data_IF_630022166656
#
_entry.id   IF_630022166656
#
_cell.length_a   1.000
_cell.length_b   1.000
_cell.length_c   1.000
_cell.angle_alpha   90.00
_cell.angle_beta   90.00
_cell.angle_gamma   90.00
#
_symmetry.space_group_name_H-M   'P 1'
#
loop_
_entity.id
_entity.type
_entity.pdbx_description
1 polymer ?
#
# COMPACT_ATOMS: atom_id res chain seq x y z
N UNK A 1 34.89 -9.78 -0.07
CA UNK A 1 33.88 -8.93 0.41
C UNK A 1 33.52 -8.29 1.78
N UNK A 2 33.62 -7.17 2.04
CA UNK A 2 34.00 -7.23 3.63
C UNK A 2 32.13 -7.48 3.96
N UNK A 3 32.35 -7.82 5.05
CA UNK A 3 31.26 -8.54 5.71
C UNK A 3 30.13 -6.99 6.27
N UNK A 4 28.97 -7.14 5.52
CA UNK A 4 28.18 -6.08 5.70
C UNK A 4 27.49 -6.37 7.36
N UNK A 5 28.11 -5.07 8.30
CA UNK A 5 27.51 -4.96 9.72
C UNK A 5 26.23 -5.17 10.12
N UNK A 6 25.62 -5.86 11.04
CA UNK A 6 24.37 -6.27 11.35
C UNK A 6 23.48 -5.31 11.37
N UNK A 7 22.24 -4.63 11.02
CA UNK A 7 21.68 -3.42 11.56
C UNK A 7 21.00 -3.69 13.01
N UNK A 8 21.36 -2.37 14.06
CA UNK A 8 20.60 -2.47 15.16
C UNK A 8 19.61 -3.45 15.50
N UNK A 9 18.77 -3.43 14.99
CA UNK A 9 17.39 -4.10 14.68
C UNK A 9 17.92 -6.08 14.52
N UNK A 10 19.08 -6.09 14.07
CA UNK A 10 19.79 -7.35 13.66
C UNK A 10 20.47 -7.71 15.47
N UNK A 11 21.04 -7.44 15.73
CA UNK A 11 21.13 -6.95 17.34
C UNK A 11 20.77 -7.32 18.03
N UNK A 12 19.39 -6.20 17.85
CA UNK A 12 18.19 -6.88 19.32
C UNK A 12 17.56 -7.90 18.47
N UNK A 13 17.58 -8.56 17.61
CA UNK A 13 16.85 -10.01 17.53
C UNK A 13 18.54 -11.16 17.57
N UNK A 14 19.46 -10.46 17.53
CA UNK A 14 20.19 -11.88 18.05
C UNK A 14 20.50 -11.40 19.49
N UNK A 15 20.23 -10.29 20.10
CA UNK A 15 20.19 -10.26 21.95
C UNK A 15 18.87 -11.06 22.65
N UNK A 16 17.59 -11.09 21.48
CA UNK A 16 16.31 -12.02 22.00
C UNK A 16 17.15 -13.56 21.66
N UNK A 17 17.99 -14.01 21.06
CA UNK A 17 18.47 -15.54 20.91
C UNK A 17 19.27 -15.90 21.95
N UNK A 18 19.80 -14.71 22.64
CA UNK A 18 20.60 -15.37 23.89
C UNK A 18 20.04 -15.84 25.13
N UNK A 19 18.94 -15.54 25.13
CA UNK A 19 17.77 -16.65 26.11
C UNK A 19 16.92 -15.26 27.40
N UNK A 20 17.64 -14.14 27.08
CA UNK A 20 17.38 -13.01 27.34
C UNK A 20 15.28 -12.77 27.19
N UNK A 21 14.63 -13.03 28.77
CA UNK A 21 13.05 -12.45 28.23
C UNK A 21 13.22 -11.03 27.63
N UNK A 22 12.34 -10.60 26.80
CA UNK A 22 12.15 -9.27 26.25
C UNK A 22 12.34 -8.45 26.71
N UNK A 23 11.38 -8.57 28.18
CA UNK A 23 11.24 -7.33 29.06
C UNK A 23 12.86 -7.25 29.86
N UNK A 24 13.48 -8.04 30.17
CA UNK A 24 14.62 -7.89 30.81
C UNK A 24 15.56 -6.94 29.95
N UNK A 25 15.56 -7.50 28.55
CA UNK A 25 16.37 -6.59 27.39
C UNK A 25 15.54 -5.21 27.38
N UNK A 26 14.63 -4.59 27.40
CA UNK A 26 13.97 -3.54 27.80
C UNK A 26 14.30 -3.03 28.84
N UNK A 27 14.54 -3.45 30.00
CA UNK A 27 14.48 -3.02 31.01
C UNK A 27 16.65 -2.64 30.98
N UNK A 28 17.35 -3.49 30.78
CA UNK A 28 18.59 -3.35 30.28
C UNK A 28 19.19 -2.13 29.49
N UNK A 29 18.07 -1.91 28.00
CA UNK A 29 17.70 -0.75 27.52
C UNK A 29 17.71 0.21 27.96
N UNK A 30 16.62 0.48 29.06
CA UNK A 30 16.31 1.30 29.86
C UNK A 30 17.20 2.23 30.67
N UNK A 31 18.12 1.43 31.42
CA UNK A 31 19.19 1.47 32.21
C UNK A 31 20.26 2.72 31.26
N UNK A 32 20.83 1.92 30.94
CA UNK A 32 21.82 2.47 29.45
C UNK A 32 21.65 3.86 29.53
N UNK A 33 20.09 3.91 29.09
CA UNK A 33 19.91 5.36 28.36
C UNK A 33 20.08 6.37 29.42
N UNK A 34 19.85 6.18 31.03
CA UNK A 34 20.57 7.28 32.30
C UNK A 34 21.49 7.62 31.90
N UNK A 35 22.55 6.91 31.37
CA UNK A 35 23.83 7.04 31.20
C UNK A 35 23.94 7.60 29.50
N UNK A 36 23.48 7.79 28.77
CA UNK A 36 23.55 8.63 27.51
C UNK A 36 23.17 10.09 27.31
N UNK A 37 22.71 10.78 28.46
CA UNK A 37 22.17 12.13 28.59
C UNK A 37 23.49 12.91 29.17
N UNK A 38 25.07 12.01 29.31
CA UNK A 38 26.05 12.56 29.39
C UNK A 38 27.08 12.15 27.73
N UNK A 39 26.59 11.29 27.15
CA UNK A 39 27.66 10.63 25.74
C UNK A 39 27.56 11.87 25.00
N UNK A 40 28.66 11.88 24.58
CA UNK A 40 29.42 12.85 23.39
C UNK A 40 28.89 12.68 21.73
N UNK A 41 28.74 13.91 21.38
CA UNK A 41 28.18 13.51 19.85
C UNK A 41 28.85 12.27 19.08
N UNK A 42 29.68 11.27 18.90
CA UNK A 42 29.87 10.51 18.53
C UNK A 42 29.59 9.30 19.20
N UNK A 43 28.64 9.27 19.87
CA UNK A 43 28.07 8.01 20.74
C UNK A 43 27.09 7.37 19.82
N UNK A 44 26.65 5.78 19.52
CA UNK A 44 26.21 5.39 19.01
C UNK A 44 24.41 5.61 19.14
N UNK A 45 23.74 5.77 18.32
CA UNK A 45 22.19 5.80 18.74
C UNK A 45 21.49 4.67 19.41
N UNK A 46 21.40 5.40 21.14
CA UNK A 46 20.54 4.30 21.78
C UNK A 46 18.89 4.26 21.56
N UNK A 47 18.29 3.29 20.86
CA UNK A 47 17.27 2.69 20.48
C UNK A 47 16.27 3.43 22.35
N UNK A 48 15.57 4.85 21.87
CA UNK A 48 15.21 5.00 23.38
C UNK A 48 13.52 4.58 23.26
N UNK A 49 13.35 3.80 24.68
CA UNK A 49 11.78 2.97 24.57
C UNK A 49 10.62 3.90 24.30
N UNK A 50 9.42 3.98 23.79
CA UNK A 50 8.69 4.57 23.44
C UNK A 50 7.33 4.32 24.69
N UNK A 51 6.75 5.66 24.85
CA UNK A 51 5.99 5.78 25.49
C UNK A 51 4.70 4.45 25.39
N UNK A 52 4.46 4.03 26.21
CA UNK A 52 3.28 2.60 26.43
C UNK A 52 2.49 3.16 26.14
N UNK A 53 1.71 4.57 26.17
CA UNK A 53 0.18 5.00 25.20
C UNK A 53 0.77 5.98 24.89
N UNK A 54 -0.30 5.96 23.73
CA UNK A 54 -0.14 7.19 22.76
C UNK A 54 -0.30 8.27 23.50
N UNK A 55 0.27 9.46 23.52
CA UNK A 55 0.96 10.58 23.87
C UNK A 55 -0.40 11.93 23.51
N UNK A 56 -0.86 12.41 24.14
CA UNK A 56 -2.09 13.78 23.77
C UNK A 56 -1.39 14.30 22.46
N UNK A 57 -1.58 14.96 21.89
CA UNK A 57 -1.62 15.96 20.53
C UNK A 57 -0.71 16.95 21.32
N UNK A 58 0.43 17.51 20.88
CA UNK A 58 1.27 18.70 21.62
C UNK A 58 1.94 18.05 23.22
N UNK A 59 2.31 16.85 23.18
CA UNK A 59 3.42 16.02 24.06
C UNK A 59 4.39 16.77 24.09
N UNK A 60 5.39 17.71 24.95
CA UNK A 60 6.24 18.12 24.92
C UNK A 60 7.30 17.08 25.79
N UNK A 61 7.21 15.82 25.75
CA UNK A 61 7.87 14.96 26.36
C UNK A 61 8.42 14.91 27.57
N UNK A 62 7.86 16.12 28.40
CA UNK A 62 8.25 15.93 30.14
C UNK A 62 7.56 14.83 30.57
N UNK A 63 6.50 14.36 30.51
CA UNK A 63 5.51 13.32 30.82
C UNK A 63 5.70 12.06 30.60
N UNK A 64 6.85 11.93 30.15
CA UNK A 64 7.98 10.56 29.92
C UNK A 64 8.97 10.36 29.82
N UNK A 65 9.69 10.56 30.89
CA UNK A 65 11.32 10.88 30.65
C UNK A 65 12.29 9.48 30.64
N UNK A 66 13.20 9.34 29.59
CA UNK A 66 13.65 8.57 29.53
C UNK A 66 13.12 7.47 28.06
N UNK A 67 11.73 8.05 27.44
CA UNK A 67 11.17 7.90 26.75
C UNK A 67 10.62 8.56 25.29
N UNK A 68 10.51 7.93 23.87
CA UNK A 68 10.61 9.07 23.13
C UNK A 68 8.65 9.26 23.23
N UNK A 69 7.88 10.78 22.98
CA UNK A 69 6.88 10.65 22.53
C UNK A 69 6.38 9.27 21.43
N UNK A 70 4.90 8.56 22.03
CA UNK A 70 4.13 8.08 21.32
C UNK A 70 3.14 8.42 20.12
N UNK A 71 3.49 8.09 18.79
CA UNK A 71 2.42 9.09 18.40
C UNK A 71 1.07 7.68 18.54
N UNK A 72 -0.44 8.36 18.25
CA UNK A 72 -1.33 7.61 18.04
C UNK A 72 -1.24 6.99 16.97
N UNK A 73 -1.53 5.62 16.66
CA UNK A 73 -1.89 4.56 15.33
C UNK A 73 -3.22 4.01 15.40
N UNK A 74 -3.85 3.79 13.86
CA UNK A 74 -5.07 3.39 14.04
C UNK A 74 -5.43 1.99 15.01
N UNK A 75 -4.16 1.07 15.29
CA UNK A 75 -4.04 0.02 15.90
C UNK A 75 -4.50 0.29 17.65
N UNK A 76 -3.96 1.80 18.22
CA UNK A 76 -4.59 2.18 19.38
C UNK A 76 -5.70 2.96 19.81
N UNK A 77 -6.47 2.73 18.49
CA UNK A 77 -8.10 2.98 18.39
C UNK A 77 -8.82 2.02 19.69
N UNK A 78 -9.58 2.51 20.70
CA UNK A 78 -10.53 1.45 21.27
C UNK A 78 -11.62 0.55 20.61
N UNK A 79 -11.86 -0.62 20.95
CA UNK A 79 -12.82 -1.49 20.66
C UNK A 79 -13.56 -1.39 19.43
N UNK A 80 -14.22 0.11 19.61
CA UNK A 80 -15.47 0.55 18.47
C UNK A 80 -15.03 0.71 17.59
N UNK A 81 -13.69 1.11 17.17
CA UNK A 81 -13.33 1.20 15.49
C UNK A 81 -13.65 -0.07 14.72
N UNK A 82 -13.59 -1.46 14.96
CA UNK A 82 -13.91 -2.49 14.16
C UNK A 82 -12.57 -2.74 13.45
N UNK A 83 -12.01 -4.24 13.50
CA UNK A 83 -10.71 -4.46 12.65
C UNK A 83 -10.56 -3.53 11.61
N UNK A 84 -11.56 -4.13 10.38
CA UNK A 84 -11.82 -3.34 9.18
C UNK A 84 -11.66 -1.92 8.84
N UNK A 85 -11.53 -1.17 9.98
CA UNK A 85 -11.86 0.30 9.78
C UNK A 85 -10.29 0.75 10.18
N UNK A 86 -9.79 0.52 11.38
CA UNK A 86 -8.39 0.17 11.61
C UNK A 86 -7.61 -0.09 10.74
N UNK A 87 -7.93 -1.43 9.87
CA UNK A 87 -6.70 -1.91 8.65
C UNK A 87 -6.54 -0.99 6.98
N UNK A 88 -7.99 -0.32 7.26
CA UNK A 88 -8.19 0.89 6.39
C UNK A 88 -7.76 1.87 6.33
N UNK A 89 -7.45 2.34 7.12
CA UNK A 89 -6.78 3.31 8.11
C UNK A 89 -5.07 3.50 8.44
N UNK A 90 -4.72 2.11 8.41
CA UNK A 90 -3.34 2.15 8.43
C UNK A 90 -2.70 1.81 7.35
N UNK A 91 -1.65 2.76 6.73
CA UNK A 91 -0.52 3.12 5.50
C UNK A 91 -0.09 1.84 5.88
N UNK A 92 0.62 1.30 3.94
CA UNK A 92 1.73 0.21 3.84
C UNK A 92 0.34 -1.11 3.35
N UNK A 93 0.71 -2.28 4.06
CA UNK A 93 0.63 -3.46 3.88
C UNK A 93 -1.11 -3.93 4.20
N UNK A 94 -1.73 -3.22 5.55
CA UNK A 94 -2.82 -3.19 6.13
C UNK A 94 -3.66 -2.15 4.99
N UNK A 95 -3.64 -1.24 4.71
CA UNK A 95 -4.69 -0.52 3.78
C UNK A 95 -4.33 -1.10 2.41
N UNK A 96 -3.56 -1.97 1.48
CA UNK A 96 -3.60 -2.67 0.74
C UNK A 96 -4.62 -3.81 0.74
N UNK A 97 -4.51 -4.37 2.06
CA UNK A 97 -5.12 -5.68 2.66
C UNK A 97 -6.96 -5.15 2.80
N UNK A 98 -7.23 -4.16 3.45
CA UNK A 98 -8.42 -3.41 3.28
C UNK A 98 -9.02 -3.38 1.90
N UNK A 99 -8.04 -2.91 0.87
CA UNK A 99 -8.64 -2.68 -0.49
C UNK A 99 -8.95 -4.49 -0.87
N UNK A 100 -7.71 -4.48 -0.87
CA UNK A 100 -7.97 -5.93 -1.33
C UNK A 100 -9.88 -6.67 -0.65
N UNK A 101 -9.41 -7.25 0.56
CA UNK A 101 -10.75 -7.67 0.95
C UNK A 101 -11.71 -7.07 0.51
N UNK A 102 -12.09 -6.15 0.00
CA UNK A 102 -13.12 -5.61 -0.17
C UNK A 102 -13.71 -5.64 -2.01
N UNK A 103 -12.74 -6.04 -2.61
CA UNK A 103 -12.96 -5.43 -3.95
C UNK A 103 -12.48 -7.46 -4.66
N UNK A 104 -11.92 -8.17 -4.00
CA UNK A 104 -11.36 -9.46 -4.23
C UNK A 104 -12.20 -10.78 -3.15
N UNK A 105 -13.51 -10.27 -2.60
CA UNK A 105 -13.87 -11.08 -1.06
C UNK A 105 -13.85 -12.69 -1.43
N UNK A 106 -12.77 -13.24 -1.34
CA UNK A 106 -12.87 -14.91 -1.56
C UNK A 106 -12.91 -15.62 0.24
N UNK A 107 -13.66 -16.31 -0.34
CA UNK A 107 -14.26 -17.28 1.38
C UNK A 107 -13.38 -17.98 1.47
N UNK A 108 -12.85 -19.05 0.45
CA UNK A 108 -11.91 -20.32 1.10
C UNK A 108 -10.60 -20.15 0.65
N UNK A 109 -10.12 -20.09 -0.22
CA UNK A 109 -8.74 -19.79 -0.85
C UNK A 109 -7.74 -18.73 -1.54
N UNK A 110 -7.04 -18.10 -0.50
CA UNK A 110 -6.52 -17.63 -0.65
C UNK A 110 -5.43 -17.68 -1.97
N UNK A 111 -5.70 -17.04 -3.27
CA UNK A 111 -5.16 -17.42 -4.28
C UNK A 111 -3.80 -17.08 -4.04
N UNK A 112 -2.91 -17.64 -4.75
CA UNK A 112 -1.49 -16.86 -4.62
C UNK A 112 -1.56 -15.92 -5.35
N UNK A 113 -2.43 -15.25 -5.84
CA UNK A 113 -2.28 -14.00 -6.82
C UNK A 113 -2.87 -13.04 -6.11
N UNK A 114 -4.16 -13.15 -5.59
CA UNK A 114 -4.07 -12.12 -4.42
C UNK A 114 -3.67 -11.42 -3.57
N UNK A 115 -2.68 -12.20 -2.75
CA UNK A 115 -2.03 -12.40 -1.79
C UNK A 115 -0.63 -11.03 -2.82
N UNK A 116 -0.61 -12.18 -3.91
CA UNK A 116 0.45 -10.98 -4.52
C UNK A 116 0.23 -9.84 -4.44
N UNK A 117 -0.96 -9.77 -5.31
CA UNK A 117 -1.43 -8.01 -5.41
C UNK A 117 -1.84 -7.17 -4.49
N UNK A 118 -1.76 -7.40 -2.99
CA UNK A 118 -1.90 -6.93 -2.17
C UNK A 118 -0.45 -6.18 -1.66
N UNK A 119 0.89 -7.22 -1.79
CA UNK A 119 1.80 -6.67 -1.43
C UNK A 119 2.61 -5.63 -2.60
N UNK A 120 1.96 -5.41 -3.74
CA UNK A 120 2.36 -4.65 -4.94
C UNK A 120 1.64 -3.58 -4.42
N UNK A 121 0.18 -3.06 -4.30
CA UNK A 121 -0.35 -2.18 -3.80
C UNK A 121 0.31 -1.85 -2.46
N UNK A 122 1.01 -2.42 -1.29
CA UNK A 122 1.41 -2.14 -0.36
C UNK A 122 2.81 -1.55 -0.28
N UNK A 123 3.42 -2.04 -1.35
CA UNK A 123 5.20 -1.10 -1.95
C UNK A 123 5.03 0.17 -2.45
N UNK A 124 3.62 -0.01 -3.29
CA UNK A 124 3.41 1.17 -4.36
C UNK A 124 3.28 2.42 -2.99
N UNK A 125 2.24 2.44 -2.09
CA UNK A 125 1.47 3.49 -1.06
C UNK A 125 3.31 3.50 -0.40
N UNK A 126 3.92 2.52 0.43
CA UNK A 126 4.88 2.77 1.09
C UNK A 126 6.10 3.77 -0.07
N UNK A 127 6.19 3.43 -0.70
CA UNK A 127 7.18 4.43 -2.34
C UNK A 127 6.31 5.69 -2.12
N UNK A 128 4.88 5.72 -2.20
CA UNK A 128 4.67 7.27 -2.44
C UNK A 128 4.32 8.00 -1.29
N UNK A 129 4.35 7.19 -0.14
CA UNK A 129 4.53 8.28 1.50
C UNK A 129 5.77 8.15 1.42
N UNK A 130 7.16 7.60 1.22
CA UNK A 130 8.37 8.04 1.47
C UNK A 130 8.79 9.72 0.22
N UNK A 131 7.92 9.11 -0.91
CA UNK A 131 8.48 10.83 -2.12
C UNK A 131 7.54 11.49 -1.68
N UNK A 132 6.07 11.14 -1.48
CA UNK A 132 5.23 12.15 -1.20
C UNK A 132 4.66 12.33 0.25
N UNK A 133 5.74 12.90 1.21
CA UNK A 133 4.89 13.12 2.84
C UNK A 133 3.45 13.51 3.10
N UNK A 134 3.46 14.23 2.12
CA UNK A 134 2.28 15.18 2.20
C UNK A 134 0.46 14.53 1.81
N UNK A 135 0.76 13.33 1.24
CA UNK A 135 -0.26 12.54 0.73
C UNK A 135 -0.39 11.26 2.19
N UNK A 136 0.16 12.09 3.05
CA UNK A 136 -0.29 10.99 4.64
C UNK A 136 -1.47 11.37 5.23
N UNK A 137 -2.36 11.19 5.36
CA UNK A 137 -3.54 11.70 5.94
C UNK A 137 -3.13 12.20 7.39
N UNK A 138 -3.27 13.52 7.87
CA UNK A 138 -3.52 14.61 9.65
C UNK A 138 -3.72 13.68 10.42
N UNK A 139 -3.08 13.21 11.51
CA UNK A 139 -3.45 12.32 12.10
C UNK A 139 -4.60 12.50 13.07
N UNK A 140 -5.00 13.46 13.27
CA UNK A 140 -5.98 14.02 14.08
C UNK A 140 -7.19 13.87 13.62
N UNK A 141 -7.48 13.87 12.15
CA UNK A 141 -8.50 13.49 11.61
C UNK A 141 -8.84 12.10 11.24
N UNK A 142 -7.80 11.65 10.65
CA UNK A 142 -7.71 10.25 10.86
C UNK A 142 -8.29 9.58 12.15
N UNK A 143 -7.68 9.76 13.14
CA UNK A 143 -8.58 9.52 14.22
C UNK A 143 -9.15 9.81 15.26
N UNK A 144 -10.17 10.98 14.63
CA UNK A 144 -11.34 11.12 14.48
C UNK A 144 -12.08 10.01 13.57
N UNK A 145 -11.92 9.69 12.65
CA UNK A 145 -12.77 8.74 11.62
C UNK A 145 -12.69 7.36 12.22
N UNK A 146 -11.52 6.99 12.53
CA UNK A 146 -11.16 5.75 13.06
C UNK A 146 -11.76 5.40 14.52
N UNK A 147 -12.01 6.71 15.50
CA UNK A 147 -12.70 6.10 16.92
C UNK A 147 -14.08 6.53 16.31
N UNK A 148 -14.67 7.26 15.66
CA UNK A 148 -15.55 7.20 15.50
C UNK A 148 -16.51 6.20 14.43
N UNK A 149 -15.27 5.58 14.04
CA UNK A 149 -16.10 3.69 13.14
C UNK A 149 -16.49 4.14 11.86
N UNK A 150 -16.00 5.47 11.05
CA UNK A 150 -16.20 6.01 10.07
C UNK A 150 -15.77 5.52 9.05
N UNK A 151 -16.18 4.23 8.12
CA UNK A 151 -14.94 3.45 7.16
C UNK A 151 -15.11 4.41 5.96
N UNK A 152 -16.57 5.41 5.72
CA UNK A 152 -16.21 6.49 4.51
C UNK A 152 -15.42 7.70 4.48
N UNK A 153 -15.43 8.39 5.71
CA UNK A 153 -14.51 9.18 6.18
C UNK A 153 -12.72 8.92 6.14
N UNK A 154 -12.69 7.56 6.38
CA UNK A 154 -11.07 6.84 6.26
C UNK A 154 -10.88 6.74 5.34
N UNK A 155 -11.62 6.04 3.95
CA UNK A 155 -11.54 6.11 2.76
C UNK A 155 -11.72 7.73 1.78
N UNK A 156 -12.50 8.51 2.71
CA UNK A 156 -12.07 9.83 1.93
C UNK A 156 -10.72 10.81 2.50
N UNK A 157 -10.21 10.10 3.69
CA UNK A 157 -9.15 10.62 4.03
C UNK A 157 -8.16 10.03 3.42
N UNK A 158 -7.79 8.68 3.14
CA UNK A 158 -6.85 7.93 2.26
C UNK A 158 -7.22 8.58 0.66
N UNK A 159 -7.98 9.08 0.14
CA UNK A 159 -8.31 9.29 -1.32
C UNK A 159 -7.21 9.60 -1.69
N UNK A 160 -6.47 10.57 -1.84
CA UNK A 160 -5.25 11.14 -2.22
C UNK A 160 -4.68 10.58 -2.28
N UNK A 161 -3.79 9.45 -1.39
CA UNK A 161 -3.20 8.47 -1.81
C UNK A 161 -3.28 7.05 -2.50
N UNK A 162 -4.65 6.97 -2.71
CA UNK A 162 -5.10 5.95 -3.51
C UNK A 162 -5.28 6.14 -4.86
N UNK A 163 -5.47 7.78 -5.15
CA UNK A 163 -5.50 8.36 -6.70
C UNK A 163 -4.13 8.27 -6.73
N UNK A 164 -3.22 8.93 -6.47
CA UNK A 164 -1.87 8.95 -6.85
C UNK A 164 -1.28 7.20 -7.20
N UNK A 165 -1.67 6.31 -6.67
CA UNK A 165 -1.32 5.07 -6.84
C UNK A 165 -1.91 4.59 -7.99
N UNK A 166 -3.10 5.13 -7.75
CA UNK A 166 -4.11 4.53 -8.93
C UNK A 166 -3.66 5.22 -10.42
N UNK A 167 -2.87 6.44 -10.31
CA UNK A 167 -2.54 7.31 -11.75
C UNK A 167 -0.98 6.52 -11.84
N UNK A 168 -0.30 5.82 -11.20
CA UNK A 168 0.92 5.52 -11.22
C UNK A 168 0.46 3.82 -11.54
N UNK A 169 0.07 3.14 -11.07
CA UNK A 169 -0.26 2.02 -11.38
C UNK A 169 -1.19 1.70 -12.95
N UNK A 170 -0.96 0.62 -13.78
CA UNK A 170 -1.59 0.59 -14.70
C UNK A 170 -2.06 -0.72 -15.23
N UNK A 171 -3.02 -1.04 -16.32
CA UNK A 171 -3.32 -2.27 -17.12
C UNK A 171 -2.76 -2.13 -18.41
N UNK A 172 -2.19 -1.42 -18.45
CA UNK A 172 -0.93 -0.95 -19.79
C UNK A 172 0.18 -2.25 -19.43
N UNK A 173 0.52 -3.35 -20.12
CA UNK A 173 1.69 -4.02 -20.46
C UNK A 173 3.13 -3.55 -20.76
N UNK A 174 2.67 -2.29 -21.51
CA UNK A 174 4.11 -1.64 -22.09
C UNK A 174 4.53 -0.38 -20.77
N UNK A 175 3.73 -0.11 -20.51
CA UNK A 175 3.50 1.43 -19.39
C UNK A 175 4.08 0.62 -18.26
N UNK A 176 3.82 -0.86 -17.95
CA UNK A 176 4.02 -1.65 -16.23
C UNK A 176 5.18 -1.69 -16.48
N UNK A 177 6.14 -2.10 -17.94
CA UNK A 177 7.43 -2.64 -17.93
C UNK A 177 8.40 -1.90 -18.12
N UNK A 178 8.04 -0.32 -18.86
CA UNK A 178 8.75 0.26 -19.34
C UNK A 178 8.77 1.66 -18.47
N UNK A 179 7.77 1.84 -17.42
CA UNK A 179 7.90 3.08 -16.37
C UNK A 179 7.73 2.42 -14.92
N UNK A 180 5.88 1.30 -14.54
CA UNK A 180 6.13 1.44 -13.38
C UNK A 180 6.92 0.51 -12.60
N UNK A 181 7.44 -0.76 -13.17
CA UNK A 181 8.26 -1.77 -12.65
C UNK A 181 9.78 -1.01 -12.26
N UNK A 182 10.21 -0.24 -13.37
CA UNK A 182 11.27 -0.07 -12.98
C UNK A 182 11.29 1.15 -11.84
N UNK A 183 10.42 1.79 -11.70
CA UNK A 183 10.15 2.74 -10.71
C UNK A 183 10.27 2.65 -9.48
N UNK A 184 9.73 1.14 -9.28
CA UNK A 184 9.16 0.17 -8.22
C UNK A 184 10.58 -0.69 -7.69
N UNK A 185 11.54 -0.51 -8.78
CA UNK A 185 12.85 -1.45 -8.66
C UNK A 185 13.92 -0.03 -8.24
N UNK A 186 13.94 0.90 -8.78
CA UNK A 186 14.86 1.82 -8.30
C UNK A 186 14.66 2.06 -6.83
N UNK A 187 13.41 2.19 -6.25
CA UNK A 187 12.72 2.46 -5.35
C UNK A 187 13.16 1.12 -3.70
N UNK A 188 13.08 0.30 -4.71
CA UNK A 188 13.73 -0.80 -4.11
C UNK A 188 15.04 -1.16 -3.70
N UNK A 189 16.27 -0.72 -4.97
CA UNK A 189 17.16 -0.58 -4.47
C UNK A 189 17.62 0.34 -3.75
N UNK A 190 16.93 1.89 -3.77
CA UNK A 190 17.23 2.69 -2.80
C UNK A 190 17.06 2.40 -1.15
N UNK A 191 15.87 1.52 -1.21
CA UNK A 191 15.03 1.03 0.07
C UNK A 191 16.42 -0.37 0.88
N UNK A 192 17.25 -0.84 0.40
CA UNK A 192 18.21 -1.70 0.09
C UNK A 192 19.67 -1.41 0.24
N UNK A 193 19.64 -0.20 0.11
CA UNK A 193 21.18 0.78 0.12
C UNK A 193 20.69 1.54 1.22
N UNK A 194 19.66 1.70 1.88
CA UNK A 194 19.34 2.79 3.00
C UNK A 194 19.71 2.16 4.50
N UNK A 195 21.44 2.81 5.15
CA UNK A 195 21.59 2.66 5.66
C UNK A 195 21.85 3.30 7.16
N UNK A 196 20.23 4.08 6.87
CA UNK A 196 20.15 5.19 8.19
C UNK A 196 19.71 4.05 9.26
N UNK A 197 20.52 4.58 10.43
CA UNK A 197 19.67 3.86 11.85
C UNK A 197 18.29 4.37 12.27
N UNK A 198 17.90 3.39 12.75
CA UNK A 198 16.64 3.92 13.58
C UNK A 198 16.81 4.97 14.31
N UNK A 199 15.96 5.95 14.06
CA UNK A 199 15.77 7.05 15.62
C UNK A 199 14.83 6.18 16.81
N UNK A 200 13.92 5.91 16.69
CA UNK A 200 12.50 4.83 17.07
C UNK A 200 12.10 3.67 16.60
N UNK A 201 11.89 3.26 17.59
CA UNK A 201 11.21 1.71 17.62
C UNK A 201 10.27 1.80 16.16
N UNK A 202 9.32 3.08 16.00
CA UNK A 202 8.15 3.13 14.73
C UNK A 202 9.05 2.94 13.73
N UNK A 203 9.95 4.07 13.69
CA UNK A 203 10.52 3.75 12.18
C UNK A 203 11.49 2.62 11.83
N UNK A 204 11.84 1.93 13.36
CA UNK A 204 12.28 0.40 13.23
C UNK A 204 11.68 -0.55 12.64
N UNK A 205 10.35 -0.14 12.98
CA UNK A 205 8.98 -1.11 12.63
C UNK A 205 8.82 -0.60 11.19
N UNK A 206 8.78 0.48 10.89
CA UNK A 206 8.23 0.84 9.54
C UNK A 206 9.52 0.57 8.17
N UNK A 207 10.63 0.90 8.74
CA UNK A 207 12.22 0.69 7.93
C UNK A 207 11.53 -1.20 7.50
N UNK A 208 11.59 -2.26 8.67
CA UNK A 208 11.72 -3.73 9.10
C UNK A 208 9.89 -3.99 7.91
N UNK A 209 9.23 -2.82 7.72
CA UNK A 209 8.22 -3.67 7.07
C UNK A 209 8.29 -3.47 5.49
N UNK A 210 9.21 -2.09 4.99
CA UNK A 210 9.72 -1.96 4.11
C UNK A 210 10.29 -2.91 3.54
N UNK A 211 11.52 -3.68 4.51
CA UNK A 211 12.54 -4.83 3.95
C UNK A 211 11.91 -5.85 3.60
N UNK A 212 10.29 -6.18 4.55
CA UNK A 212 9.95 -7.57 3.76
C UNK A 212 9.06 -6.84 2.59
N UNK A 213 8.76 -6.00 2.18
CA UNK A 213 7.75 -5.47 1.28
C UNK A 213 8.70 -5.49 -0.41
N UNK A 214 10.14 -5.35 0.14
CA UNK A 214 11.35 -5.41 -0.49
C UNK A 214 11.86 -6.70 -0.94
N UNK A 215 12.08 -7.09 -0.07
CA UNK A 215 12.37 -8.86 -0.02
C UNK A 215 10.95 -9.53 -1.00
N UNK A 216 9.87 -9.42 -0.78
CA UNK A 216 8.71 -9.66 -1.15
C UNK A 216 9.15 -9.77 -2.94
N UNK A 217 9.05 -8.20 -3.37
CA UNK A 217 9.26 -7.50 -4.46
C UNK A 217 10.82 -8.49 -5.20
N UNK A 218 11.63 -9.07 -4.07
CA UNK A 218 12.68 -9.35 -5.16
C UNK A 218 12.06 -10.64 -5.52
N UNK A 219 11.39 -11.29 -4.10
CA UNK A 219 10.89 -12.72 -4.65
C UNK A 219 10.13 -12.72 -5.39
N UNK A 220 9.08 -12.13 -5.47
CA UNK A 220 8.42 -12.22 -7.21
C UNK A 220 9.06 -12.66 -8.73
N UNK A 221 10.23 -11.79 -8.72
CA UNK A 221 10.58 -11.96 -9.76
C UNK A 221 11.97 -13.00 -10.44
N UNK A 222 11.87 -13.99 -9.09
CA UNK A 222 12.79 -15.02 -8.90
C UNK A 222 11.81 -16.36 -9.67
N UNK A 223 12.11 -17.07 -10.92
CA UNK A 223 11.12 -17.69 -10.97
C UNK A 223 11.30 -18.94 -10.33
N UNK A 224 10.19 -19.47 -10.33
CA UNK A 224 9.73 -20.53 -8.80
C UNK A 224 8.79 -21.60 -10.07
N UNK A 225 8.36 -22.63 -9.53
CA UNK A 225 7.42 -23.85 -9.44
C UNK A 225 6.55 -23.94 -8.19
N UNK A 226 5.71 -23.60 -8.78
CA UNK A 226 4.44 -23.77 -7.89
C UNK A 226 3.77 -25.01 -7.05
N UNK A 227 3.05 -25.18 -6.06
CA UNK A 227 2.79 -26.27 -5.63
C UNK A 227 1.93 -27.31 -6.78
N UNK A 228 1.87 -27.22 -7.88
CA UNK A 228 1.24 -28.14 -8.69
C UNK A 228 2.55 -28.12 -9.75
N UNK A 229 3.75 -28.28 -10.22
CA UNK A 229 4.61 -28.39 -10.25
C UNK A 229 5.08 -27.25 -11.84
N UNK A 230 4.39 -26.47 -11.62
CA UNK A 230 4.47 -25.22 -13.27
C UNK A 230 5.16 -24.13 -12.75
N UNK A 231 6.08 -23.48 -13.42
CA UNK A 231 6.79 -22.60 -13.55
C UNK A 231 5.69 -21.29 -13.48
N UNK A 232 5.99 -20.70 -12.60
CA UNK A 232 4.96 -19.77 -12.52
C UNK A 232 5.17 -18.29 -13.34
N UNK A 233 4.69 -17.34 -14.10
CA UNK A 233 5.47 -16.41 -14.65
C UNK A 233 5.81 -15.60 -13.86
N UNK A 234 7.13 -15.07 -13.99
CA UNK A 234 7.08 -13.70 -12.94
C UNK A 234 6.54 -12.15 -13.43
N UNK A 235 5.79 -11.90 -12.30
CA UNK A 235 4.88 -10.69 -12.46
C UNK A 235 3.88 -10.60 -12.77
N UNK A 236 3.10 -11.88 -13.06
CA UNK A 236 1.59 -12.05 -13.09
C UNK A 236 0.74 -10.93 -12.65
N UNK A 237 1.34 -10.17 -11.15
CA UNK A 237 0.66 -10.00 -9.80
C UNK A 237 -0.27 -8.39 -10.12
N UNK A 238 0.10 -7.53 -10.98
CA UNK A 238 -0.13 -6.19 -11.11
C UNK A 238 -1.24 -5.81 -12.11
N UNK A 239 -2.41 -6.36 -12.18
CA UNK A 239 -3.28 -6.60 -12.46
C UNK A 239 -4.45 -5.73 -11.66
N UNK A 240 -4.48 -6.64 -10.49
CA UNK A 240 -5.66 -6.55 -9.44
C UNK A 240 -5.54 -5.36 -8.63
N UNK A 241 -4.39 -4.61 -8.27
CA UNK A 241 -4.14 -3.43 -7.63
C UNK A 241 -5.17 -2.65 -8.44
N UNK A 242 -4.37 -1.74 -9.40
CA UNK A 242 -5.24 -0.88 -10.23
C UNK A 242 -6.72 -0.99 -10.72
N UNK A 243 -7.35 -2.29 -10.10
CA UNK A 243 -8.75 -2.77 -10.48
C UNK A 243 -9.54 -2.44 -9.30
N UNK A 244 -8.62 -2.46 -8.17
CA UNK A 244 -9.06 -2.13 -7.03
C UNK A 244 -9.47 -0.94 -6.52
N UNK A 245 -8.57 -0.16 -7.16
CA UNK A 245 -8.59 1.54 -6.80
C UNK A 245 -9.54 2.12 -7.48
N UNK A 246 -9.35 1.41 -8.96
CA UNK A 246 -10.43 2.14 -9.95
C UNK A 246 -11.70 1.76 -9.42
N UNK A 247 -12.39 0.98 -8.80
CA UNK A 247 -13.72 0.44 -8.77
C UNK A 247 -13.70 1.38 -7.61
N UNK A 248 -12.51 1.56 -6.40
CA UNK A 248 -12.83 2.16 -5.38
C UNK A 248 -13.09 3.60 -5.84
N UNK A 249 -12.55 4.21 -6.34
CA UNK A 249 -12.28 5.84 -6.91
C UNK A 249 -13.58 6.40 -7.66
N UNK A 250 -14.08 4.90 -8.47
CA UNK A 250 -15.41 5.27 -8.76
C UNK A 250 -16.68 5.32 -8.26
N UNK A 251 -16.25 4.52 -6.85
CA UNK A 251 -17.61 4.31 -6.23
C UNK A 251 -17.71 5.82 -5.31
N UNK A 252 -16.32 6.69 -4.95
CA UNK A 252 -16.65 7.78 -4.51
C UNK A 252 -16.79 9.05 -5.26
N UNK A 253 -16.25 9.16 -6.90
CA UNK A 253 -16.58 10.09 -7.64
C UNK A 253 -17.10 9.81 -8.57
N UNK A 254 -18.17 8.77 -8.92
CA UNK A 254 -19.18 8.58 -10.08
C UNK A 254 -17.90 8.31 -10.90
N UNK A 255 -18.38 8.31 -12.29
CA UNK A 255 -18.29 7.48 -13.37
C UNK A 255 -17.88 5.99 -13.73
N UNK A 256 -17.69 5.25 -14.53
CA UNK A 256 -18.19 3.85 -14.35
C UNK A 256 -16.82 2.93 -14.39
N UNK A 257 -17.54 1.86 -13.56
CA UNK A 257 -16.30 1.20 -12.43
C UNK A 257 -15.90 0.00 -13.83
N UNK A 258 -14.33 -0.34 -13.79
CA UNK A 258 -14.17 -1.62 -14.40
C UNK A 258 -14.90 -2.38 -14.56
N UNK A 259 -15.18 -3.16 -15.80
CA UNK A 259 -16.10 -4.34 -16.42
C UNK A 259 -17.69 -3.14 -16.69
N UNK A 260 -17.58 -2.28 -16.56
CA UNK A 260 -18.81 -1.52 -17.17
C UNK A 260 -18.74 -1.60 -18.66
N UNK A 261 -20.10 -2.28 -19.36
CA UNK A 261 -20.21 -1.72 -20.93
C UNK A 261 -20.55 0.03 -21.07
N UNK A 262 -20.17 0.23 -22.03
CA UNK A 262 -20.51 1.75 -22.73
C UNK A 262 -20.93 1.69 -24.07
N UNK A 263 -21.19 2.40 -24.92
CA UNK A 263 -21.57 3.10 -26.06
C UNK A 263 -20.57 4.47 -25.73
N UNK A 264 -19.74 4.33 -26.77
CA UNK A 264 -18.99 5.92 -27.39
C UNK A 264 -19.94 6.88 -27.95
N UNK A 265 -19.45 7.98 -28.31
CA UNK A 265 -20.63 9.14 -29.16
C UNK A 265 -20.57 8.66 -30.29
N UNK A 266 -19.42 7.95 -30.94
CA UNK A 266 -19.83 7.38 -31.96
C UNK A 266 -20.86 6.26 -32.58
N UNK A 267 -21.26 5.08 -31.27
CA UNK A 267 -21.91 4.41 -31.55
C UNK A 267 -21.65 2.89 -31.58
N UNK A 268 -19.92 3.08 -30.77
CA UNK A 268 -19.34 1.86 -31.30
C UNK A 268 -19.52 1.52 -29.19
N UNK A 269 -20.08 -0.12 -29.45
CA UNK A 269 -19.87 -0.43 -27.85
C UNK A 269 -18.46 -1.12 -27.33
N UNK A 270 -18.03 -0.66 -26.11
CA UNK A 270 -16.82 -1.06 -26.24
C UNK A 270 -17.08 -1.46 -24.11
N UNK A 271 -16.03 -1.82 -23.62
CA UNK A 271 -16.01 -2.52 -22.36
C UNK A 271 -15.02 -1.75 -21.71
N UNK A 272 -15.08 -1.16 -20.62
CA UNK A 272 -14.10 -0.45 -19.89
C UNK A 272 -13.55 -1.21 -18.71
N UNK A 273 -12.07 -1.33 -18.79
CA UNK A 273 -11.43 -2.45 -18.01
C UNK A 273 -10.41 -1.28 -16.97
N UNK A 274 -10.35 -0.35 -16.92
CA UNK A 274 -9.43 0.73 -16.34
C UNK A 274 -9.85 1.97 -16.54
N UNK A 275 -9.84 2.97 -15.30
CA UNK A 275 -9.94 4.07 -15.10
C UNK A 275 -8.49 4.92 -15.47
N UNK A 276 -8.66 6.28 -16.10
CA UNK A 276 -7.69 7.07 -16.16
C UNK A 276 -8.16 8.31 -15.40
N UNK A 277 -7.05 8.97 -14.45
CA UNK A 277 -7.42 9.64 -12.99
C UNK A 277 -6.83 11.00 -13.35
N UNK A 278 -7.42 12.35 -13.10
CA UNK A 278 -6.95 13.57 -13.08
C UNK A 278 -6.50 13.80 -11.18
N UNK A 279 -6.34 14.80 -11.17
CA UNK A 279 -5.81 14.99 -9.80
C UNK A 279 -7.14 15.33 -9.20
N UNK A 280 -8.47 15.22 -9.79
CA UNK A 280 -9.60 15.81 -8.64
C UNK A 280 -10.94 15.09 -9.88
N UNK A 281 -12.09 14.52 -9.02
CA UNK A 281 -13.03 14.05 -9.33
C UNK A 281 -13.12 12.79 -9.73
N UNK A 282 -14.40 12.28 -10.75
CA UNK A 282 -14.31 11.56 -11.85
C UNK A 282 -13.26 11.16 -12.60
N UNK A 283 -12.86 9.77 -13.12
CA UNK A 283 -12.29 9.83 -14.26
C UNK A 283 -11.97 10.80 -15.34
N UNK A 284 -10.62 10.64 -15.76
CA UNK A 284 -10.73 11.74 -17.14
C UNK A 284 -11.13 10.60 -18.64
N UNK A 285 -10.75 9.84 -18.44
CA UNK A 285 -10.50 8.89 -19.64
C UNK A 285 -10.24 7.03 -19.06
N UNK A 286 -11.19 6.56 -19.94
CA UNK A 286 -10.96 4.88 -19.60
C UNK A 286 -10.59 3.98 -20.49
N UNK A 287 -9.65 3.33 -20.54
CA UNK A 287 -9.56 2.29 -20.86
C UNK A 287 -10.10 1.36 -21.31
N UNK A 288 -10.41 0.82 -22.43
CA UNK A 288 -11.49 0.01 -23.32
C UNK A 288 -11.11 -0.36 -24.41
N UNK A 289 -11.92 -2.01 -24.42
CA UNK A 289 -11.90 -3.20 -25.39
C UNK A 289 -12.91 -2.82 -26.49
N UNK A 290 -12.80 -2.83 -27.53
CA UNK A 290 -14.12 -3.07 -28.21
C UNK A 290 -14.76 -4.57 -27.95
N UNK A 291 -16.16 -4.34 -28.13
CA UNK A 291 -17.12 -5.09 -28.06
C UNK A 291 -17.35 -5.58 -29.70
N UNK A 292 -17.73 -6.57 -30.08
CA UNK A 292 -17.89 -7.54 -31.86
C UNK A 292 -19.88 -6.94 -31.21
N UNK A 293 -20.57 -6.34 -31.80
CA UNK A 293 -22.10 -6.34 -31.74
C UNK A 293 -22.44 -7.64 -31.98
N UNK A 294 -23.05 -8.19 -30.86
CA UNK A 294 -23.98 -9.38 -31.28
C UNK A 294 -25.18 -9.08 -32.53
N UNK A 295 -24.87 -10.40 -33.31
CA UNK A 295 -26.47 -10.88 -34.21
C UNK A 295 -26.98 -10.87 -33.64
N UNK A 296 -28.30 -9.99 -33.52
CA UNK A 296 -29.34 -10.53 -32.96
C UNK A 296 -29.75 -9.81 -31.91
N UNK A 297 -29.62 -8.45 -31.65
CA UNK A 297 -30.10 -8.20 -30.30
C UNK A 297 -29.33 -8.25 -29.40
N UNK A 298 -28.29 -8.92 -29.00
CA UNK A 298 -27.23 -9.18 -28.31
C UNK A 298 -26.32 -8.71 -27.59
N UNK A 299 -26.11 -7.99 -26.64
CA UNK A 299 -25.26 -6.86 -26.27
C UNK A 299 -23.91 -7.30 -26.64
N UNK A 300 -23.12 -7.95 -27.55
CA UNK A 300 -21.93 -8.32 -28.09
C UNK A 300 -21.04 -9.14 -27.41
N UNK A 301 -19.77 -9.38 -28.06
CA UNK A 301 -19.20 -10.44 -27.61
C UNK A 301 -17.76 -9.67 -27.73
N UNK A 302 -16.98 -10.07 -26.09
CA UNK A 302 -15.65 -9.14 -26.73
C UNK A 302 -14.64 -9.48 -27.65
N UNK A 303 -14.11 -8.45 -28.61
CA UNK A 303 -13.25 -9.11 -29.76
C UNK A 303 -12.08 -9.59 -28.95
N UNK A 304 -11.52 -10.78 -29.11
CA UNK A 304 -10.75 -11.87 -28.54
C UNK A 304 -9.28 -11.23 -28.96
N UNK A 305 -8.79 -9.94 -29.56
CA UNK A 305 -7.75 -9.52 -29.76
C UNK A 305 -7.04 -8.33 -28.68
N UNK A 306 -5.49 -8.45 -28.39
CA UNK A 306 -4.90 -7.52 -27.88
C UNK A 306 -5.06 -6.24 -28.81
N UNK A 307 -5.33 -6.41 -30.14
CA UNK A 307 -5.83 -4.83 -30.53
C UNK A 307 -6.59 -4.34 -30.55
N UNK A 308 -7.58 -4.29 -30.28
CA UNK A 308 -8.47 -3.55 -29.71
C UNK A 308 -8.71 -2.81 -28.12
N UNK A 309 -7.47 -2.53 -27.51
CA UNK A 309 -7.07 -1.68 -26.48
C UNK A 309 -6.68 -0.47 -27.13
N UNK A 310 -7.44 0.70 -26.53
CA UNK A 310 -7.16 1.83 -26.58
C UNK A 310 -8.01 2.78 -25.72
N UNK A 311 -7.60 4.02 -25.60
CA UNK A 311 -8.32 5.11 -24.43
C UNK A 311 -9.35 5.76 -24.97
N UNK A 312 -9.91 6.24 -24.18
CA UNK A 312 -11.26 7.20 -24.79
C UNK A 312 -11.12 8.30 -23.45
N UNK A 313 -11.41 9.60 -23.89
CA UNK A 313 -11.60 10.86 -22.88
C UNK A 313 -12.83 9.98 -22.07
N UNK A 314 -13.51 10.72 -21.38
CA UNK A 314 -14.46 10.51 -20.32
C UNK A 314 -15.79 11.37 -20.76
N UNK A 315 -15.37 12.29 -21.30
CA UNK A 315 -16.45 12.93 -22.70
C UNK A 315 -16.96 12.66 -23.79
N UNK A 316 -16.00 11.39 -24.48
CA UNK A 316 -16.23 10.32 -25.66
C UNK A 316 -17.31 9.49 -24.87
N UNK A 317 -17.23 9.21 -23.71
CA UNK A 317 -18.61 7.94 -23.25
C UNK A 317 -20.07 8.86 -23.01
N UNK A 318 -20.90 7.98 -24.34
CA UNK A 318 -22.04 8.62 -23.94
C UNK A 318 -23.18 8.26 -23.08
N UNK A 319 -23.13 6.79 -22.83
CA UNK A 319 -23.93 6.21 -21.81
C UNK A 319 -23.52 4.87 -21.92
N UNK A 320 -23.87 4.25 -20.08
CA UNK A 320 -23.79 2.90 -19.82
C UNK A 320 -24.82 1.95 -20.77
N UNK A 321 -24.22 0.52 -20.94
CA UNK A 321 -25.19 -0.37 -21.71
C UNK A 321 -25.37 -1.28 -20.79
N UNK A 322 -26.73 -1.47 -20.90
CA UNK A 322 -27.15 -2.57 -19.80
C UNK A 322 -26.91 -3.84 -20.26
#
# INVERSE_FOLDING_TARGET
MPKKQPTAAKKARAAARSGAKYTAALRAAGDAIEDTQTAGPDAPPVLVPIATRPCPTGCDGSAHRGAVCRAWRPKDARRSGGYRIVQAATLGSPRAHAMGDRYEPTPEYHTSMGREAWFVLALTYTMLTDHQPHLVPGPDRLRAAVEAGDLAAVDALMEPLDREAARLLTKDAARWWDEVHPALDVYADHAEHEDREAATWEEAEALDERDRLVQRWRYTWTPRQNSAGYWDPPGTIWLAPKGWLDEHLTGLHGGHAPGTRLELTDGRPVSAYACRWGEAGPPVAYRVRDLVPGTHGNTGTLVPSLTGEHVVAADEVARPLA
#
